data_IF_991479289688
#
_entry.id   IF_991479289688
#
_cell.length_a   1.000
_cell.length_b   1.000
_cell.length_c   1.000
_cell.angle_alpha   90.00
_cell.angle_beta   90.00
_cell.angle_gamma   90.00
#
_symmetry.space_group_name_H-M   'P 1'
#
loop_
_entity.id
_entity.type
_entity.pdbx_description
1 polymer ?
#
# COMPACT_ATOMS: atom_id res chain seq x y z
N UNK A 1 -36.53 20.98 -40.86
CA UNK A 1 -37.01 19.48 -41.25
C UNK A 1 -37.79 18.75 -40.47
N UNK A 2 -38.27 18.75 -39.87
CA UNK A 2 -40.05 18.37 -40.02
C UNK A 2 -39.74 16.84 -40.63
N UNK A 3 -40.71 16.04 -40.02
CA UNK A 3 -41.50 15.14 -40.16
C UNK A 3 -41.54 13.57 -39.21
N UNK A 4 -42.65 13.91 -38.58
CA UNK A 4 -44.20 13.87 -38.38
C UNK A 4 -44.49 12.32 -38.69
N UNK A 5 -45.74 11.64 -37.85
CA UNK A 5 -46.61 10.67 -38.40
C UNK A 5 -46.00 9.42 -38.28
N UNK A 6 -47.34 8.47 -37.97
CA UNK A 6 -48.67 8.35 -37.56
C UNK A 6 -48.81 7.36 -36.56
N UNK A 7 -49.75 7.43 -36.46
CA UNK A 7 -51.46 6.71 -35.20
C UNK A 7 -51.31 5.79 -35.96
N UNK A 8 -51.98 4.58 -35.91
CA UNK A 8 -53.08 3.82 -35.89
C UNK A 8 -53.61 2.68 -34.84
N UNK A 9 -54.67 3.10 -33.78
CA UNK A 9 -55.44 2.25 -33.08
C UNK A 9 -56.10 1.40 -33.87
N UNK A 10 -56.65 -0.33 -33.12
CA UNK A 10 -57.95 -0.51 -33.63
C UNK A 10 -57.70 -1.76 -32.67
N UNK A 11 -58.37 -2.17 -31.89
CA UNK A 11 -59.92 -2.32 -31.43
C UNK A 11 -60.02 -3.80 -31.68
N UNK A 12 -60.54 -4.69 -30.81
CA UNK A 12 -61.55 -5.43 -30.58
C UNK A 12 -61.24 -6.23 -29.62
N UNK A 13 -62.35 -6.09 -28.41
CA UNK A 13 -62.65 -7.11 -27.61
C UNK A 13 -63.34 -8.55 -27.76
N UNK A 14 -62.96 -9.64 -27.17
CA UNK A 14 -63.72 -11.16 -27.43
C UNK A 14 -63.54 -11.53 -26.01
N UNK A 15 -64.32 -11.49 -25.02
CA UNK A 15 -64.73 -12.19 -23.82
C UNK A 15 -64.93 -13.35 -23.90
N UNK A 16 -64.30 -14.13 -23.52
CA UNK A 16 -65.37 -15.71 -22.45
C UNK A 16 -64.34 -16.44 -21.71
N UNK A 17 -64.74 -17.24 -20.34
CA UNK A 17 -64.94 -18.13 -19.73
C UNK A 17 -63.96 -18.17 -19.11
N UNK A 18 -64.10 -18.11 -17.52
CA UNK A 18 -63.98 -19.00 -16.43
C UNK A 18 -63.21 -20.82 -16.44
N UNK A 19 -62.15 -20.83 -16.06
CA UNK A 19 -62.16 -22.38 -15.56
C UNK A 19 -61.01 -21.58 -14.40
N UNK A 20 -61.41 -22.49 -13.19
CA UNK A 20 -60.63 -22.09 -11.94
C UNK A 20 -59.60 -23.02 -11.83
N UNK A 21 -58.27 -23.08 -12.41
CA UNK A 21 -57.45 -23.80 -11.56
C UNK A 21 -56.92 -23.45 -10.81
N UNK A 22 -57.01 -23.48 -9.24
CA UNK A 22 -55.85 -23.45 -7.97
C UNK A 22 -55.06 -24.50 -8.12
N UNK A 23 -53.65 -24.10 -9.00
CA UNK A 23 -52.33 -25.06 -8.61
C UNK A 23 -51.81 -23.95 -7.47
N UNK A 24 -51.59 -24.44 -6.49
CA UNK A 24 -50.98 -24.40 -5.07
C UNK A 24 -49.45 -24.15 -5.68
N UNK A 25 -48.77 -23.36 -6.37
CA UNK A 25 -47.15 -23.40 -6.34
C UNK A 25 -46.53 -22.90 -4.91
N UNK A 26 -45.90 -23.97 -4.52
CA UNK A 26 -45.46 -24.06 -2.90
C UNK A 26 -44.04 -23.45 -4.01
N UNK A 27 -44.19 -21.95 -3.87
CA UNK A 27 -42.08 -21.43 -3.93
C UNK A 27 -41.69 -22.17 -2.57
N UNK A 28 -40.85 -23.25 -2.91
CA UNK A 28 -39.90 -23.42 -2.11
C UNK A 28 -39.02 -22.59 -1.70
N UNK A 29 -38.75 -21.78 -1.09
CA UNK A 29 -37.57 -21.12 -0.60
C UNK A 29 -36.30 -22.05 -0.50
N UNK A 30 -35.59 -21.94 -1.29
CA UNK A 30 -34.28 -23.11 -1.48
C UNK A 30 -33.56 -21.86 -0.77
N UNK A 31 -33.06 -22.54 0.92
CA UNK A 31 -31.95 -21.32 1.38
C UNK A 31 -31.00 -21.27 0.44
N UNK A 32 -30.50 -19.94 0.40
CA UNK A 32 -29.25 -19.15 -0.16
C UNK A 32 -28.32 -19.73 0.69
N UNK A 33 -27.43 -20.60 -0.34
CA UNK A 33 -26.01 -20.78 0.02
C UNK A 33 -25.61 -19.60 1.23
N UNK A 34 -25.48 -19.91 2.51
CA UNK A 34 -25.06 -19.18 3.58
C UNK A 34 -23.87 -18.61 2.88
N UNK A 35 -23.13 -17.38 2.65
CA UNK A 35 -21.73 -17.33 2.17
C UNK A 35 -20.81 -17.94 3.26
N UNK A 36 -19.70 -18.88 3.21
CA UNK A 36 -19.07 -19.01 4.72
C UNK A 36 -18.07 -17.23 4.27
N UNK A 37 -18.17 -16.61 5.36
CA UNK A 37 -16.81 -15.52 5.89
C UNK A 37 -15.55 -16.13 5.03
N UNK A 38 -15.11 -16.05 4.03
CA UNK A 38 -13.84 -15.81 3.77
C UNK A 38 -12.62 -15.30 5.25
N UNK A 39 -12.35 -16.39 5.81
CA UNK A 39 -11.11 -16.02 6.38
C UNK A 39 -9.81 -15.57 6.33
N UNK A 40 -9.80 -14.42 6.63
CA UNK A 40 -7.93 -13.74 6.14
C UNK A 40 -6.96 -14.29 7.34
N UNK A 41 -6.11 -14.41 6.84
CA UNK A 41 -4.71 -14.32 7.17
C UNK A 41 -4.14 -13.48 7.04
N UNK A 42 -2.59 -12.93 8.08
CA UNK A 42 -1.81 -12.07 7.78
C UNK A 42 -0.51 -13.16 7.79
N UNK A 43 0.09 -12.95 6.19
CA UNK A 43 1.56 -13.60 5.96
C UNK A 43 2.23 -12.19 6.56
N UNK A 44 3.36 -12.80 7.31
CA UNK A 44 4.44 -11.73 7.71
C UNK A 44 6.21 -12.36 7.21
N UNK A 45 6.55 -11.24 6.91
CA UNK A 45 8.00 -11.98 5.82
C UNK A 45 8.87 -10.74 6.65
N UNK A 46 9.96 -11.57 7.48
CA UNK A 46 10.84 -10.63 8.01
C UNK A 46 11.54 -9.90 7.01
N UNK A 47 12.05 -8.78 7.20
CA UNK A 47 13.36 -8.23 6.54
C UNK A 47 14.57 -8.15 6.98
N UNK A 48 15.63 -7.99 6.50
CA UNK A 48 16.93 -8.60 6.68
C UNK A 48 18.21 -7.68 6.31
N UNK A 49 18.85 -7.02 6.80
CA UNK A 49 19.15 -7.16 8.15
C UNK A 49 18.04 -6.71 9.16
N UNK A 50 17.45 -7.01 10.60
CA UNK A 50 16.65 -6.28 11.54
C UNK A 50 16.99 -4.92 11.67
N UNK A 51 17.96 -4.41 11.64
CA UNK A 51 18.78 -3.27 12.15
C UNK A 51 19.53 -2.42 11.21
N UNK A 52 19.86 -1.17 10.60
CA UNK A 52 20.56 -0.67 9.57
C UNK A 52 20.96 0.86 10.22
N UNK A 53 21.92 1.37 10.43
CA UNK A 53 22.73 2.15 11.08
C UNK A 53 23.40 2.95 9.75
N UNK A 54 23.01 3.88 9.57
CA UNK A 54 24.04 4.74 8.25
C UNK A 54 23.73 6.15 9.15
N UNK A 55 25.36 6.91 8.89
CA UNK A 55 25.53 7.94 9.23
C UNK A 55 26.12 8.76 7.81
N UNK A 56 25.17 9.79 7.50
CA UNK A 56 25.43 10.83 6.12
C UNK A 56 25.50 12.20 6.44
N UNK A 57 26.47 12.84 6.59
CA UNK A 57 27.28 13.82 7.02
C UNK A 57 27.12 14.37 8.40
N UNK A 58 25.64 15.55 8.72
CA UNK A 58 25.45 15.47 10.06
C UNK A 58 24.03 14.57 10.76
N UNK A 59 23.64 13.63 9.56
CA UNK A 59 22.48 12.96 10.05
C UNK A 59 23.04 11.53 10.23
N UNK A 60 22.75 10.46 11.39
CA UNK A 60 22.37 9.33 11.52
C UNK A 60 20.94 8.88 11.38
N UNK A 61 20.78 8.03 10.68
CA UNK A 61 19.87 7.32 10.50
C UNK A 61 19.71 5.73 11.13
N UNK A 62 18.88 5.58 11.84
CA UNK A 62 18.86 3.51 12.14
C UNK A 62 17.29 3.60 11.94
N UNK A 63 17.22 2.36 11.23
CA UNK A 63 16.10 1.61 10.51
C UNK A 63 15.72 0.13 10.95
N UNK A 64 14.65 0.10 11.81
CA UNK A 64 14.54 -1.24 12.92
C UNK A 64 13.03 -1.75 12.36
N UNK A 65 12.85 -2.93 12.83
CA UNK A 65 11.79 -3.39 12.93
C UNK A 65 11.31 -3.95 11.65
N UNK A 66 11.56 -3.77 10.64
CA UNK A 66 11.32 -4.31 9.45
C UNK A 66 10.30 -5.12 8.63
N UNK A 67 9.52 -5.05 8.27
CA UNK A 67 8.60 -6.23 8.05
C UNK A 67 7.68 -6.29 7.27
N UNK A 68 7.45 -6.97 6.24
CA UNK A 68 6.35 -7.03 4.99
C UNK A 68 5.15 -7.64 5.33
N UNK A 69 4.05 -7.16 5.39
CA UNK A 69 2.95 -7.80 6.00
C UNK A 69 1.96 -8.00 4.44
N UNK A 70 1.71 -9.29 3.67
CA UNK A 70 0.75 -9.65 3.26
C UNK A 70 -0.97 -10.27 3.69
N UNK A 71 -1.78 -9.73 3.06
CA UNK A 71 -3.38 -10.12 3.46
C UNK A 71 -3.49 -11.51 2.56
N UNK A 72 -3.75 -12.52 3.10
CA UNK A 72 -4.33 -13.45 2.24
C UNK A 72 -5.74 -13.95 2.90
N UNK A 73 -6.66 -14.82 1.69
CA UNK A 73 -7.70 -15.26 1.98
C UNK A 73 -7.27 -16.80 2.03
N UNK A 74 -7.58 -17.53 3.01
CA UNK A 74 -7.11 -18.78 3.30
C UNK A 74 -7.94 -19.78 2.60
N UNK A 75 -6.99 -21.16 2.23
CA UNK A 75 -8.13 -21.74 1.26
C UNK A 75 -7.60 -21.39 -0.44
N UNK A 76 -7.93 -19.89 -0.90
CA UNK A 76 -7.31 -20.08 -2.03
C UNK A 76 -6.46 -19.06 -2.37
N UNK A 77 -5.51 -18.92 -1.38
CA UNK A 77 -4.30 -18.09 -1.51
C UNK A 77 -4.57 -16.35 -1.66
N UNK A 78 -5.44 -15.95 -2.05
CA UNK A 78 -6.06 -14.61 -2.84
C UNK A 78 -5.68 -13.62 -1.82
N UNK A 79 -4.61 -13.22 -2.44
CA UNK A 79 -4.15 -11.69 -1.98
C UNK A 79 -5.38 -10.45 -1.79
N UNK A 80 -5.99 -10.07 -0.15
CA UNK A 80 -7.44 -9.41 -0.45
C UNK A 80 -6.70 -7.85 -0.18
N UNK A 81 -5.76 -7.68 0.18
CA UNK A 81 -5.00 -5.95 0.16
C UNK A 81 -3.60 -6.38 -0.06
N UNK A 82 -2.91 -4.72 -0.54
CA UNK A 82 -1.88 -4.76 -1.30
C UNK A 82 -0.78 -5.09 -0.09
N UNK A 83 -0.11 -6.13 -0.42
CA UNK A 83 1.14 -5.97 0.45
C UNK A 83 1.30 -4.63 1.23
N UNK A 84 1.97 -4.69 2.71
CA UNK A 84 2.53 -3.45 2.87
C UNK A 84 4.17 -3.52 3.65
N UNK A 85 5.22 -2.65 3.36
CA UNK A 85 6.18 -2.60 4.23
C UNK A 85 6.54 -1.46 5.30
N UNK A 86 6.19 -2.18 6.79
CA UNK A 86 6.67 -1.10 7.88
C UNK A 86 7.27 -1.35 8.49
N UNK A 87 8.15 -0.01 9.60
CA UNK A 87 8.62 -0.32 10.00
C UNK A 87 9.11 0.83 10.94
N UNK A 88 10.31 1.35 11.66
CA UNK A 88 10.80 2.27 12.37
C UNK A 88 11.80 3.00 11.57
N UNK A 89 12.02 4.52 11.47
CA UNK A 89 12.73 4.86 11.26
C UNK A 89 13.25 6.02 12.29
N UNK A 90 14.26 5.73 12.94
CA UNK A 90 14.89 6.78 13.96
C UNK A 90 15.88 8.07 12.87
N UNK A 91 16.15 9.38 13.74
CA UNK A 91 17.04 10.44 12.90
C UNK A 91 17.19 11.12 13.60
N UNK A 92 18.92 11.04 13.87
CA UNK A 92 19.10 12.07 15.14
C UNK A 92 20.22 13.09 14.25
N UNK A 93 20.18 14.07 14.45
CA UNK A 93 21.01 15.31 14.06
C UNK A 93 22.31 15.08 14.84
N UNK A 94 23.29 15.21 14.67
CA UNK A 94 24.94 14.59 15.33
C UNK A 94 25.53 15.79 15.26
N UNK A 95 24.98 16.83 14.99
CA UNK A 95 25.56 18.73 14.68
C UNK A 95 25.70 19.13 16.07
N UNK A 96 26.78 19.93 16.13
CA UNK A 96 26.45 20.75 17.24
C UNK A 96 26.12 22.21 17.28
N UNK A 97 25.65 22.24 16.06
CA UNK A 97 24.99 23.58 15.51
C UNK A 97 24.75 23.81 14.32
N UNK A 98 24.13 23.25 13.37
CA UNK A 98 22.73 23.06 12.68
C UNK A 98 22.58 22.44 12.63
N UNK A 99 21.15 22.64 12.25
CA UNK A 99 19.49 22.43 12.11
C UNK A 99 19.60 21.63 10.81
N UNK A 100 18.64 20.53 11.18
CA UNK A 100 17.88 19.72 9.89
C UNK A 100 16.55 20.06 9.88
N UNK A 101 16.54 20.25 8.44
CA UNK A 101 15.48 19.71 7.55
C UNK A 101 15.19 18.40 6.89
N UNK A 102 14.36 17.72 7.07
CA UNK A 102 13.82 17.15 6.46
C UNK A 102 12.97 17.20 5.15
N UNK A 103 13.34 16.81 4.02
CA UNK A 103 12.36 17.36 3.08
C UNK A 103 11.81 16.67 2.00
N UNK A 104 12.28 15.12 2.70
CA UNK A 104 11.25 14.15 1.86
C UNK A 104 12.14 13.03 2.10
N UNK A 105 11.28 11.05 1.94
CA UNK A 105 11.73 10.07 1.76
C UNK A 105 11.17 9.66 1.03
N UNK A 106 11.82 8.72 0.18
CA UNK A 106 11.60 7.36 -1.15
C UNK A 106 11.99 6.20 -0.87
N UNK A 107 11.06 4.72 -1.15
CA UNK A 107 11.71 4.06 -1.13
C UNK A 107 11.72 3.14 -2.32
N UNK A 108 12.56 2.25 -2.73
CA UNK A 108 12.59 1.52 -4.04
C UNK A 108 12.95 0.66 -4.16
N UNK A 109 12.14 -0.40 -4.50
CA UNK A 109 12.42 -2.08 -4.63
C UNK A 109 12.94 -2.24 -5.87
N UNK A 110 13.89 -2.66 -5.61
CA UNK A 110 15.01 -2.86 -6.68
C UNK A 110 15.43 -4.93 -6.49
N UNK A 111 15.33 -4.98 -8.20
CA UNK A 111 15.21 -6.47 -8.80
C UNK A 111 16.83 -7.30 -8.81
N UNK A 112 17.04 -8.65 -8.97
CA UNK A 112 17.72 -9.12 -9.20
C UNK A 112 19.01 -8.30 -10.11
N UNK A 113 17.82 -8.23 -10.95
CA UNK A 113 19.18 -7.64 -12.05
C UNK A 113 19.83 -5.93 -12.13
N UNK A 114 19.02 -5.07 -11.01
CA UNK A 114 19.36 -3.69 -10.11
C UNK A 114 18.42 -3.02 -10.88
N UNK A 115 16.73 -3.35 -11.08
CA UNK A 115 16.18 -2.64 -12.09
C UNK A 115 14.74 -2.12 -11.14
N UNK A 116 14.13 -1.15 -11.17
CA UNK A 116 13.45 -0.66 -9.78
C UNK A 116 11.97 -1.84 -10.38
N UNK A 117 11.26 -2.29 -8.87
CA UNK A 117 10.01 -2.88 -9.31
C UNK A 117 9.08 -1.96 -9.17
N UNK A 118 7.89 -1.72 -10.12
CA UNK A 118 6.88 -0.72 -9.86
C UNK A 118 5.90 -1.22 -9.31
N UNK A 119 5.32 -0.50 -8.80
CA UNK A 119 4.27 -0.72 -7.67
C UNK A 119 2.78 -1.03 -8.76
N UNK A 120 2.33 -1.15 -8.16
CA UNK A 120 0.70 -1.93 -8.94
C UNK A 120 0.01 -0.28 -9.15
N UNK A 121 -0.12 0.02 -10.21
CA UNK A 121 -1.34 1.01 -10.61
C UNK A 121 0.04 2.36 -11.74
N UNK A 122 1.50 1.62 -12.15
CA UNK A 122 2.07 2.30 -12.80
C UNK A 122 2.95 3.13 -11.81
N UNK A 123 3.08 3.42 -10.61
CA UNK A 123 3.14 4.32 -9.18
C UNK A 123 4.88 3.46 -9.53
N UNK A 124 6.20 4.34 -9.44
CA UNK A 124 7.26 4.03 -9.66
C UNK A 124 7.57 3.87 -8.07
N UNK A 125 7.36 5.04 -7.13
CA UNK A 125 8.14 5.04 -5.72
C UNK A 125 6.85 5.77 -4.58
N UNK A 126 6.94 4.91 -3.57
CA UNK A 126 6.13 5.13 -2.28
C UNK A 126 6.78 6.48 -1.89
N UNK A 127 6.23 7.29 -1.98
CA UNK A 127 6.94 8.39 -0.95
C UNK A 127 6.41 8.08 0.66
N UNK A 128 7.66 7.95 1.07
CA UNK A 128 7.31 8.49 3.04
C UNK A 128 7.02 9.84 3.04
N UNK A 129 5.52 10.03 3.35
CA UNK A 129 5.19 11.04 4.11
C UNK A 129 5.93 11.24 5.51
N UNK A 130 6.92 11.96 5.75
CA UNK A 130 7.21 12.25 7.14
C UNK A 130 5.65 12.58 8.03
N UNK A 131 5.33 11.75 8.81
CA UNK A 131 4.52 11.80 9.87
C UNK A 131 4.12 13.31 10.77
N UNK A 132 4.10 13.96 9.82
CA UNK A 132 3.64 15.21 10.35
C UNK A 132 2.63 15.51 10.62
N UNK A 133 2.29 15.07 12.48
CA UNK A 133 0.94 15.62 13.25
C UNK A 133 1.79 16.59 14.09
N UNK A 134 0.57 17.82 12.87
CA UNK A 134 0.83 18.83 13.84
C UNK A 134 2.06 19.58 13.74
N UNK A 135 3.40 19.92 12.70
CA UNK A 135 4.14 21.34 13.32
C UNK A 135 5.22 21.35 13.31
N UNK A 136 5.97 19.75 13.69
CA UNK A 136 7.50 20.51 14.06
C UNK A 136 8.18 19.23 13.56
N UNK A 137 7.74 18.39 12.37
CA UNK A 137 8.46 16.76 12.67
C UNK A 137 9.18 16.88 11.64
N UNK A 138 9.94 17.57 11.26
CA UNK A 138 10.54 18.25 9.66
C UNK A 138 11.50 18.75 10.36
N UNK A 139 12.01 19.43 10.96
CA UNK A 139 13.18 19.94 11.85
C UNK A 139 13.91 19.17 12.86
N UNK A 140 14.79 19.06 12.94
CA UNK A 140 15.67 18.53 13.49
C UNK A 140 17.52 19.61 14.53
N UNK A 141 17.09 20.02 15.38
CA UNK A 141 18.03 21.07 15.74
C UNK A 141 19.02 20.30 16.32
N UNK A 142 20.08 21.10 16.77
CA UNK A 142 21.42 20.20 17.09
C UNK A 142 21.27 19.18 18.10
N UNK A 143 21.67 17.92 18.22
CA UNK A 143 21.42 16.58 19.22
C UNK A 143 20.64 16.06 19.14
N UNK A 144 19.53 16.85 18.62
CA UNK A 144 18.17 15.97 18.48
C UNK A 144 17.40 15.09 17.44
N UNK A 145 16.97 14.17 18.19
CA UNK A 145 16.48 13.04 17.55
C UNK A 145 15.17 12.82 17.15
N UNK A 146 14.49 12.27 16.07
CA UNK A 146 13.12 11.94 15.93
C UNK A 146 12.52 10.32 15.50
N UNK A 147 11.69 9.88 15.60
CA UNK A 147 11.31 8.39 15.32
C UNK A 147 10.02 8.26 14.59
N UNK A 148 9.73 7.86 13.41
CA UNK A 148 9.01 7.96 12.53
C UNK A 148 8.34 6.51 12.25
N UNK A 149 7.20 6.20 11.83
CA UNK A 149 6.75 5.04 11.62
C UNK A 149 6.94 4.98 10.07
N UNK A 150 7.76 3.43 9.51
CA UNK A 150 7.03 3.49 7.89
C UNK A 150 6.68 2.73 8.11
N UNK A 151 5.58 3.49 6.85
CA UNK A 151 4.46 2.11 6.34
C UNK A 151 4.08 3.20 4.78
N UNK A 152 4.70 2.18 4.05
CA UNK A 152 4.37 1.78 2.48
C UNK A 152 3.87 0.64 1.62
N UNK A 153 3.66 0.98 0.90
CA UNK A 153 2.77 0.00 -0.54
C UNK A 153 4.25 -0.91 -0.57
N UNK A 154 4.24 -2.47 -0.55
CA UNK A 154 5.17 -3.22 -1.21
C UNK A 154 4.75 -4.13 -2.46
N UNK A 155 5.77 -3.83 -3.55
CA UNK A 155 4.73 -4.57 -4.67
C UNK A 155 5.28 -5.89 -4.84
N UNK A 156 3.70 -6.84 -4.62
CA UNK A 156 3.20 -7.92 -4.60
C UNK A 156 4.15 -8.64 -5.13
N UNK A 157 4.54 -8.19 -6.75
CA UNK A 157 5.41 -8.95 -7.84
C UNK A 157 6.91 -9.50 -7.06
N UNK A 158 7.11 -9.21 -6.45
CA UNK A 158 8.56 -8.97 -5.69
C UNK A 158 8.77 -9.99 -4.89
N UNK A 159 6.90 -10.48 -4.18
CA UNK A 159 6.79 -11.66 -3.19
C UNK A 159 6.53 -12.67 -3.88
N UNK A 160 5.84 -12.59 -5.17
CA UNK A 160 5.57 -13.83 -6.08
C UNK A 160 6.76 -14.55 -6.70
N UNK A 161 7.56 -13.74 -7.44
CA UNK A 161 8.77 -14.12 -8.00
C UNK A 161 9.95 -14.18 -7.84
N UNK A 162 10.35 -14.05 -6.39
CA UNK A 162 11.46 -13.52 -5.61
C UNK A 162 12.43 -12.96 -5.91
N UNK A 163 12.31 -11.91 -6.56
CA UNK A 163 13.30 -11.14 -7.71
C UNK A 163 13.18 -9.84 -6.88
N UNK A 164 12.96 -9.74 -5.76
CA UNK A 164 13.52 -8.86 -4.85
C UNK A 164 15.06 -9.08 -4.29
N UNK A 165 15.81 -7.93 -4.67
CA UNK A 165 17.20 -8.04 -4.26
C UNK A 165 17.33 -7.50 -3.10
N UNK A 166 16.76 -5.92 -2.50
CA UNK A 166 17.09 -4.96 -2.24
C UNK A 166 15.60 -3.86 -2.01
N UNK A 167 15.66 -3.32 -0.92
CA UNK A 167 14.57 -2.28 -0.39
C UNK A 167 15.34 -0.99 -0.30
N UNK A 168 15.51 -0.04 -0.57
CA UNK A 168 16.57 1.05 -0.69
C UNK A 168 15.74 2.14 -0.32
N UNK A 169 15.77 3.13 1.00
CA UNK A 169 15.27 4.16 1.15
C UNK A 169 16.14 4.92 1.25
N UNK A 170 15.59 5.93 0.35
CA UNK A 170 16.12 7.48 0.26
C UNK A 170 15.89 8.24 0.85
N UNK A 171 16.74 9.40 1.90
CA UNK A 171 16.00 10.73 2.42
C UNK A 171 17.32 11.72 2.11
N UNK A 172 15.98 12.95 2.01
CA UNK A 172 16.88 13.85 1.52
C UNK A 172 16.47 14.82 2.93
N UNK A 173 17.55 15.54 3.60
CA UNK A 173 17.18 16.64 3.96
C UNK A 173 18.25 18.13 4.05
N UNK A 174 17.95 18.95 4.50
CA UNK A 174 18.89 20.38 3.96
C UNK A 174 19.43 20.50 5.41
N UNK A 175 20.63 20.76 5.87
CA UNK A 175 21.28 21.52 6.70
C UNK A 175 21.35 23.02 6.68
N UNK A 176 21.07 23.52 7.85
CA UNK A 176 21.41 25.07 7.90
C UNK A 176 22.84 25.34 7.92
N UNK A 177 23.36 26.09 7.31
CA UNK A 177 22.83 26.73 6.15
C UNK A 177 22.91 25.73 4.92
N UNK A 178 21.77 26.02 4.10
CA UNK A 178 21.36 25.46 2.99
C UNK A 178 22.48 23.77 2.21
N UNK A 179 22.84 23.16 2.80
CA UNK A 179 23.00 21.91 1.62
C UNK A 179 22.54 21.21 1.82
N UNK A 180 21.90 20.36 0.42
CA UNK A 180 20.92 18.99 0.54
C UNK A 180 21.98 18.01 0.70
N UNK A 181 21.52 16.73 1.48
CA UNK A 181 22.49 15.97 1.48
C UNK A 181 21.51 14.80 2.05
N UNK A 182 21.84 13.96 1.19
CA UNK A 182 20.81 12.08 0.85
C UNK A 182 21.26 10.84 1.69
N UNK A 183 20.64 10.73 2.40
CA UNK A 183 20.41 8.72 3.25
C UNK A 183 20.06 8.04 2.58
N UNK A 184 20.86 6.96 2.17
CA UNK A 184 20.56 5.90 1.22
C UNK A 184 20.38 4.62 2.25
N UNK A 185 18.86 3.89 2.78
CA UNK A 185 19.07 2.66 3.30
C UNK A 185 19.09 1.66 2.23
N UNK A 186 19.98 0.67 2.49
CA UNK A 186 19.14 -0.89 2.22
C UNK A 186 19.17 -1.46 2.58
N UNK A 187 18.20 -2.57 2.22
CA UNK A 187 17.91 -3.78 3.19
C UNK A 187 17.42 -4.88 2.07
N UNK A 188 17.72 -5.78 2.70
CA UNK A 188 17.16 -7.49 1.62
C UNK A 188 16.04 -8.02 2.54
N UNK A 189 15.53 -8.77 1.87
CA UNK A 189 14.44 -9.86 2.42
C UNK A 189 15.33 -10.94 2.52
N UNK A 190 15.39 -11.65 4.03
CA UNK A 190 16.03 -12.61 4.11
C UNK A 190 14.72 -13.85 3.57
N UNK A 191 15.58 -15.14 2.91
CA UNK A 191 14.78 -16.16 2.69
C UNK A 191 13.71 -16.61 3.49
N UNK A 192 12.67 -17.13 3.05
CA UNK A 192 11.91 -18.47 3.82
C UNK A 192 12.49 -19.42 3.78
#
# INVERSE_FOLDING_TARGET
>A
MTNSFTRRQIGLAVACALAAAVTATTLGCSPAPSAVAAVIKDKVYTVNPNSIKVTAGIVTGELTEMQVTERVEEGSGRVTNPAKLTGKLALKNISADQTVRLVGGKILYIDVQGRPIKLEANRTEPTIKGASTYGSSERLDPGQDATQAVDAEFPVEALKTKKLKEIRLELSYIPSPFKEEKLNFTVSIGGQ
#
